data_IF_993943455724
#
_entry.id   IF_993943455724
#
_cell.length_a   1.000
_cell.length_b   1.000
_cell.length_c   1.000
_cell.angle_alpha   90.00
_cell.angle_beta   90.00
_cell.angle_gamma   90.00
#
_symmetry.space_group_name_H-M   'P 1'
#
loop_
_entity.id
_entity.type
_entity.pdbx_description
1 polymer ?
#
# COMPACT_ATOMS: atom_id res chain seq x y z
N UNK A 1 7.10 -18.34 3.65
CA UNK A 1 7.48 -16.35 4.32
C UNK A 1 7.73 -16.26 5.61
N UNK A 2 8.61 -15.30 6.25
CA UNK A 2 8.62 -15.32 7.94
C UNK A 2 8.06 -13.92 7.85
N UNK A 3 7.31 -13.42 9.11
CA UNK A 3 7.31 -12.56 9.39
C UNK A 3 8.26 -11.97 10.09
N UNK A 4 8.38 -10.60 10.07
CA UNK A 4 9.88 -9.76 10.32
C UNK A 4 9.61 -9.56 11.56
N UNK A 5 8.28 -9.50 12.31
CA UNK A 5 8.11 -9.05 13.70
C UNK A 5 6.82 -9.74 14.32
N UNK A 6 7.27 -11.20 14.17
CA UNK A 6 6.00 -12.28 14.75
C UNK A 6 5.89 -12.36 16.20
N UNK A 7 4.94 -12.31 16.53
CA UNK A 7 4.08 -12.35 17.98
C UNK A 7 4.64 -13.16 18.92
N UNK A 8 4.89 -12.41 20.20
CA UNK A 8 5.87 -13.42 21.33
C UNK A 8 7.17 -12.83 21.53
N UNK A 9 7.99 -12.09 20.37
CA UNK A 9 9.03 -11.39 20.82
C UNK A 9 8.34 -9.60 20.72
N UNK A 10 9.79 -9.13 21.94
CA UNK A 10 9.83 -7.85 21.48
C UNK A 10 11.03 -7.52 20.82
N UNK A 11 10.73 -6.93 19.80
CA UNK A 11 11.57 -6.57 18.34
C UNK A 11 10.99 -4.98 17.93
N UNK A 12 12.13 -4.57 17.44
CA UNK A 12 12.13 -3.69 15.92
C UNK A 12 12.70 -4.16 15.09
N UNK A 13 12.28 -3.14 14.17
CA UNK A 13 13.03 -2.92 12.49
C UNK A 13 13.41 -1.52 12.22
N UNK A 14 13.82 -1.01 11.13
CA UNK A 14 13.64 -0.10 10.04
C UNK A 14 13.10 -0.07 9.24
N UNK A 15 11.30 0.47 9.49
CA UNK A 15 10.49 0.88 8.63
C UNK A 15 10.54 1.32 6.70
N UNK A 16 11.93 1.99 7.52
CA UNK A 16 12.78 2.47 5.82
C UNK A 16 13.33 1.78 5.28
N UNK A 17 13.99 1.11 6.21
CA UNK A 17 15.84 0.04 5.65
C UNK A 17 14.65 -1.29 5.36
N UNK A 18 14.25 -1.75 6.10
CA UNK A 18 13.21 -3.62 5.51
C UNK A 18 13.23 -3.66 4.30
N UNK A 19 13.76 -4.89 3.80
CA UNK A 19 13.71 -4.97 2.75
C UNK A 19 12.14 -5.55 2.23
N UNK A 20 11.92 -5.11 0.59
CA UNK A 20 10.47 -5.70 0.29
C UNK A 20 10.73 -5.67 -1.15
N UNK A 21 10.59 -7.31 -1.55
CA UNK A 21 11.32 -7.77 -2.87
C UNK A 21 10.04 -6.72 -3.93
N UNK A 22 10.15 -6.39 -4.89
CA UNK A 22 9.50 -5.93 -6.14
C UNK A 22 8.92 -6.75 -7.06
N UNK A 23 7.66 -6.88 -7.62
CA UNK A 23 7.52 -7.74 -8.96
C UNK A 23 6.50 -6.66 -10.04
N UNK A 24 6.63 -7.23 -11.18
CA UNK A 24 5.85 -6.49 -12.28
C UNK A 24 4.38 -6.41 -11.96
N UNK A 25 3.69 -5.42 -11.39
CA UNK A 25 2.26 -5.26 -11.04
C UNK A 25 1.36 -6.10 -12.32
N UNK A 26 0.34 -6.84 -12.27
CA UNK A 26 -0.23 -7.55 -13.39
C UNK A 26 -0.59 -6.41 -14.68
N UNK A 27 -0.75 -7.03 -15.90
CA UNK A 27 -1.28 -6.04 -16.92
C UNK A 27 -2.78 -5.79 -16.53
N UNK A 28 -3.53 -6.27 -15.92
CA UNK A 28 -4.95 -6.28 -15.40
C UNK A 28 -4.93 -4.98 -14.63
N UNK A 29 -3.92 -4.73 -13.56
CA UNK A 29 -4.41 -3.32 -12.44
C UNK A 29 -3.46 -2.42 -13.13
N UNK A 30 -2.46 -1.93 -14.21
CA UNK A 30 -1.41 -1.54 -14.78
C UNK A 30 -2.27 -0.53 -15.79
N UNK A 31 -2.27 0.81 -15.31
CA UNK A 31 -3.04 1.76 -15.79
C UNK A 31 -1.89 2.83 -16.72
N UNK A 32 -1.14 2.66 -16.42
CA UNK A 32 0.44 3.39 -17.49
C UNK A 32 1.54 3.42 -16.60
N UNK A 33 2.67 3.01 -17.27
CA UNK A 33 4.12 3.11 -17.12
C UNK A 33 4.39 1.20 -16.95
N UNK A 34 5.74 0.97 -16.10
CA UNK A 34 5.79 -0.17 -15.77
C UNK A 34 5.97 -0.12 -14.52
N UNK A 35 4.89 -0.42 -13.37
CA UNK A 35 4.85 -0.33 -12.48
C UNK A 35 5.38 -1.72 -11.48
N UNK A 36 5.69 -1.73 -10.27
CA UNK A 36 6.50 -2.65 -9.70
C UNK A 36 5.88 -2.43 -8.44
N UNK A 37 5.37 -3.53 -7.36
CA UNK A 37 5.19 -3.63 -6.05
C UNK A 37 5.45 -4.49 -5.41
N UNK A 38 5.50 -4.40 -3.94
CA UNK A 38 5.95 -5.80 -2.95
C UNK A 38 5.39 -5.51 -1.96
N UNK A 39 5.31 -6.83 -0.87
CA UNK A 39 4.75 -6.23 0.52
C UNK A 39 6.44 -7.45 1.36
N UNK A 40 6.16 -6.52 2.93
CA UNK A 40 7.21 -7.26 3.28
C UNK A 40 6.36 -7.21 4.60
N UNK A 41 6.11 -8.71 4.89
CA UNK A 41 4.83 -9.00 5.79
C UNK A 41 5.37 -8.99 7.23
N UNK A 42 5.10 -8.27 8.41
CA UNK A 42 5.59 -7.85 9.37
C UNK A 42 5.10 -8.99 10.73
N UNK A 43 3.54 -8.96 10.73
CA UNK A 43 2.61 -9.63 11.75
C UNK A 43 1.68 -9.93 11.15
N UNK A 44 0.84 -10.22 12.70
CA UNK A 44 -0.59 -10.55 12.62
C UNK A 44 -0.93 -9.37 14.75
N UNK A 45 -1.90 -8.92 14.51
CA UNK A 45 -2.90 -8.00 15.75
C UNK A 45 -4.12 -8.65 15.32
N UNK A 46 -4.66 -9.21 16.40
CA UNK A 46 -5.89 -9.60 16.45
C UNK A 46 -6.84 -9.80 14.87
N UNK A 47 -5.65 -10.57 14.35
CA UNK A 47 -6.60 -11.61 13.10
C UNK A 47 -6.41 -10.56 11.91
N UNK A 48 -5.93 -8.73 12.65
CA UNK A 48 -5.58 -8.36 11.15
C UNK A 48 -3.91 -7.80 10.74
N UNK A 49 -3.49 -8.24 9.58
CA UNK A 49 -2.62 -8.45 8.90
C UNK A 49 -1.38 -6.77 9.09
N UNK A 50 -0.38 -7.20 9.30
CA UNK A 50 0.77 -5.76 9.45
C UNK A 50 1.92 -5.59 8.55
N UNK A 51 2.03 -5.26 7.33
CA UNK A 51 3.36 -4.95 6.29
C UNK A 51 3.39 -3.95 6.38
N UNK A 52 4.91 -3.47 5.02
CA UNK A 52 4.96 -2.82 4.55
C UNK A 52 4.84 -2.28 3.28
N UNK A 53 3.98 -2.32 2.26
CA UNK A 53 3.97 -2.01 1.09
C UNK A 53 4.98 -0.98 0.70
N UNK A 54 5.08 -1.58 -0.99
CA UNK A 54 5.84 -0.34 -2.06
C UNK A 54 5.52 -0.57 -3.06
N UNK A 55 5.24 0.67 -3.65
CA UNK A 55 4.68 0.63 -5.37
C UNK A 55 5.79 1.64 -5.75
N UNK A 56 6.09 1.27 -7.28
CA UNK A 56 7.19 2.12 -7.81
C UNK A 56 7.17 2.35 -8.91
N UNK A 57 6.77 3.44 -10.17
CA UNK A 57 6.78 3.97 -11.45
C UNK A 57 5.64 3.68 -12.39
N UNK A 58 4.37 3.90 -11.95
CA UNK A 58 3.66 4.23 -12.45
C UNK A 58 2.30 4.19 -11.86
N UNK A 59 1.15 4.11 -12.74
CA UNK A 59 -0.10 3.90 -12.22
C UNK A 59 -0.91 2.74 -12.57
N UNK A 60 -1.70 2.37 -11.20
CA UNK A 60 -2.38 0.90 -10.78
C UNK A 60 -3.69 1.30 -10.20
N UNK A 61 -4.79 0.10 -10.17
CA UNK A 61 -5.92 0.46 -9.99
C UNK A 61 -6.02 -0.72 -9.00
N UNK A 62 -7.04 -0.40 -7.79
CA UNK A 62 -7.34 -1.66 -6.73
C UNK A 62 -8.87 -1.30 -6.77
N UNK A 63 -8.94 -2.89 -5.61
CA UNK A 63 -10.14 -3.07 -4.87
C UNK A 63 -9.71 -2.55 -3.51
N UNK A 64 -9.55 -1.59 -2.55
CA UNK A 64 -9.65 -2.12 -1.51
C UNK A 64 -10.10 -2.66 -0.38
N UNK A 65 -9.16 -3.28 0.97
CA UNK A 65 -10.07 -3.75 2.36
C UNK A 65 -9.94 -2.92 3.00
N UNK A 66 -10.56 -3.08 4.21
CA UNK A 66 -10.95 -1.97 5.19
C UNK A 66 -9.13 -1.92 5.70
N UNK A 67 -8.55 -0.64 5.67
CA UNK A 67 -7.44 -0.66 6.28
C UNK A 67 -6.57 0.47 6.71
N UNK A 68 -6.03 0.46 7.51
CA UNK A 68 -5.08 2.16 8.28
C UNK A 68 -3.60 1.88 7.48
N UNK A 69 -3.20 2.85 7.10
CA UNK A 69 -1.60 2.78 6.53
C UNK A 69 -1.27 4.50 6.93
N UNK A 70 0.34 4.61 6.97
CA UNK A 70 0.83 5.33 7.38
C UNK A 70 2.24 5.39 6.73
N UNK A 71 2.52 6.60 5.44
CA UNK A 71 3.25 6.80 4.45
C UNK A 71 4.78 7.09 5.08
N UNK A 72 5.44 6.29 4.84
CA UNK A 72 6.95 6.14 5.22
C UNK A 72 7.68 6.96 4.52
N UNK A 73 7.75 6.72 3.29
CA UNK A 73 8.54 7.82 2.06
C UNK A 73 7.76 7.75 0.97
N UNK A 74 8.05 9.06 -0.02
CA UNK A 74 7.45 9.16 -1.42
C UNK A 74 5.96 9.67 -0.96
N UNK A 75 5.11 9.17 -1.67
CA UNK A 75 3.93 9.57 -1.73
C UNK A 75 3.05 9.52 -3.19
N UNK A 76 1.78 9.81 -3.03
CA UNK A 76 1.37 9.32 -4.32
C UNK A 76 -0.29 9.98 -4.87
N UNK A 77 -0.81 10.11 -5.46
CA UNK A 77 -2.22 10.57 -5.96
C UNK A 77 -3.05 9.35 -5.98
N UNK A 78 -3.83 9.31 -4.99
CA UNK A 78 -5.18 8.31 -5.01
C UNK A 78 -6.38 8.66 -5.74
N UNK A 79 -6.55 8.66 -6.28
CA UNK A 79 -8.13 8.80 -7.04
C UNK A 79 -9.14 7.61 -6.35
N UNK A 80 -10.48 8.35 -6.13
CA UNK A 80 -11.55 7.23 -5.68
C UNK A 80 -12.20 7.24 -7.01
N UNK A 81 -12.29 6.25 -7.49
CA UNK A 81 -13.40 5.74 -8.70
C UNK A 81 -14.60 5.73 -8.20
N UNK A 82 -15.96 5.81 -9.09
CA UNK A 82 -17.50 5.38 -8.56
C UNK A 82 -17.46 4.22 -9.67
N UNK A 83 -18.54 3.34 -9.25
CA UNK A 83 -19.49 2.04 -10.37
C UNK A 83 -18.58 2.49 -11.62
N UNK A 84 -18.55 3.42 -12.39
CA UNK A 84 -19.05 3.94 -14.29
C UNK A 84 -17.38 3.88 -14.19
N UNK A 85 -16.49 4.25 -13.30
CA UNK A 85 -14.82 4.42 -13.54
C UNK A 85 -15.03 5.57 -13.24
N UNK A 86 -15.90 6.65 -13.07
CA UNK A 86 -15.10 8.38 -12.95
C UNK A 86 -14.30 8.92 -11.99
N UNK A 87 -13.91 9.74 -11.53
CA UNK A 87 -13.34 9.94 -10.43
C UNK A 87 -14.01 11.06 -9.67
N UNK A 88 -14.26 9.88 -8.61
CA UNK A 88 -15.25 11.05 -7.22
C UNK A 88 -14.71 11.79 -6.68
N UNK A 89 -13.48 11.63 -6.45
CA UNK A 89 -12.58 12.66 -5.62
C UNK A 89 -11.20 12.12 -5.51
N UNK A 90 -10.07 12.62 -5.23
CA UNK A 90 -8.66 12.49 -4.85
C UNK A 90 -7.95 12.82 -3.23
N UNK A 91 -7.45 12.25 -3.31
CA UNK A 91 -6.56 12.64 -2.30
C UNK A 91 -4.57 12.33 -2.65
N UNK A 92 -4.27 13.35 -2.07
CA UNK A 92 -2.78 12.90 -1.64
C UNK A 92 -1.70 12.92 -0.65
N UNK A 93 -1.16 11.75 -0.92
CA UNK A 93 -0.86 11.17 0.62
C UNK A 93 0.80 11.69 0.06
N UNK A 94 1.94 11.60 1.62
CA UNK A 94 2.77 11.74 1.56
C UNK A 94 3.66 11.34 2.69
N UNK A 95 4.98 11.27 2.98
CA UNK A 95 5.82 10.69 4.35
C UNK A 95 5.26 11.66 5.38
N UNK A 96 4.81 10.69 6.28
CA UNK A 96 4.15 11.02 7.40
C UNK A 96 2.58 11.39 7.53
N UNK A 97 1.84 11.06 6.58
CA UNK A 97 0.39 11.27 6.36
C UNK A 97 -0.36 9.72 6.76
N UNK A 98 -1.49 9.75 7.44
CA UNK A 98 -2.13 9.09 8.08
C UNK A 98 -2.87 8.98 6.81
N UNK A 99 -3.79 7.01 6.86
CA UNK A 99 -5.04 7.47 6.02
C UNK A 99 -5.84 6.03 5.78
N UNK A 100 -7.11 5.75 6.66
CA UNK A 100 -7.87 5.31 6.09
C UNK A 100 -8.57 4.53 4.82
N UNK A 101 -8.15 3.71 4.45
CA UNK A 101 -8.97 2.79 3.02
C UNK A 101 -10.62 2.18 3.61
N UNK A 102 -11.37 2.42 3.12
CA UNK A 102 -12.86 1.43 3.37
C UNK A 102 -12.69 0.03 2.91
N UNK A 103 -13.23 -0.80 2.75
CA UNK A 103 -13.56 -1.98 1.63
C UNK A 103 -14.35 -1.65 0.90
N UNK A 104 -13.81 -2.35 -0.07
CA UNK A 104 -14.71 -1.75 -1.60
C UNK A 104 -14.38 -1.00 -2.32
N UNK A 105 -13.74 0.01 -2.15
CA UNK A 105 -13.59 1.42 -2.78
C UNK A 105 -12.49 1.37 -4.06
N UNK A 106 -12.55 1.64 -4.57
CA UNK A 106 -12.43 1.59 -5.66
C UNK A 106 -11.61 2.49 -6.19
N UNK A 107 -10.04 2.24 -6.46
CA UNK A 107 -8.94 3.69 -6.58
C UNK A 107 -7.81 2.96 -7.61
N UNK A 108 -7.64 4.30 -7.90
CA UNK A 108 -5.89 4.64 -9.04
C UNK A 108 -5.27 5.66 -8.47
N UNK A 109 -4.09 4.64 -7.92
CA UNK A 109 -2.61 5.19 -7.48
C UNK A 109 -1.66 5.26 -8.70
N UNK A 110 -1.40 6.45 -8.98
CA UNK A 110 0.01 7.25 -9.36
C UNK A 110 1.10 7.70 -8.75
N UNK A 111 2.31 6.54 -8.75
CA UNK A 111 3.28 7.58 -7.90
C UNK A 111 4.06 7.73 -9.15
N UNK A 112 5.24 9.44 -9.15
CA UNK A 112 5.74 9.69 -9.96
C UNK A 112 7.71 9.15 -9.44
N UNK A 113 7.98 8.43 -8.58
CA UNK A 113 8.78 7.87 -8.06
C UNK A 113 8.68 6.68 -7.47
N UNK A 114 7.81 6.86 -6.34
CA UNK A 114 7.32 5.34 -5.16
C UNK A 114 6.66 5.77 -4.01
N UNK A 115 5.39 5.23 -3.70
CA UNK A 115 5.66 5.27 -2.05
C UNK A 115 5.82 4.05 -1.12
N UNK A 116 5.99 4.56 0.02
CA UNK A 116 6.09 3.25 0.88
C UNK A 116 5.33 3.68 1.96
N UNK A 117 4.60 2.29 2.85
CA UNK A 117 3.96 2.85 3.58
C UNK A 117 3.98 1.43 4.79
N UNK A 118 3.47 1.34 5.99
CA UNK A 118 3.37 0.46 7.06
C UNK A 118 1.61 0.67 7.11
N UNK A 119 1.05 -0.57 6.59
CA UNK A 119 -0.47 -1.05 6.91
C UNK A 119 -0.86 -1.66 7.85
N UNK A 120 -2.37 -1.56 8.09
CA UNK A 120 -3.04 -2.25 9.35
C UNK A 120 -3.99 -2.93 8.41
N UNK A 121 -4.39 -3.87 7.84
CA UNK A 121 -5.58 -4.35 6.90
C UNK A 121 -6.39 -5.29 7.61
N UNK A 122 -7.76 -5.57 7.47
CA UNK A 122 -8.62 -7.12 7.86
C UNK A 122 -8.37 -7.68 7.10
N UNK A 123 -8.63 -8.94 7.61
CA UNK A 123 -8.21 -10.21 7.11
C UNK A 123 -9.25 -10.01 5.73
#
# INVERSE_FOLDING_TARGET
MSELLPAGNNAAISGHAAAVELAAVSAADTVAGTPVQGIAELGEIAGAGVGIWELRGGTVTDTEVEELFVVLSGGATIEFLTESGVVDHTVEVVAGDVMRLTAGSRTRWTVADHIRKVYIAEA
#
